data_IF_603417694425
#
_entry.id   IF_603417694425
#
_cell.length_a   1.000
_cell.length_b   1.000
_cell.length_c   1.000
_cell.angle_alpha   90.00
_cell.angle_beta   90.00
_cell.angle_gamma   90.00
#
_symmetry.space_group_name_H-M   'P 1'
#
loop_
_entity.id
_entity.type
_entity.pdbx_description
1 polymer ?
#
# COMPACT_ATOMS: atom_id res chain seq x y z
N UNK A 1 -4.87 -36.17 1.46
CA UNK A 1 -4.42 -35.68 -0.02
C UNK A 1 -4.94 -34.08 -0.22
N UNK A 2 -3.93 -32.86 -0.20
CA UNK A 2 -4.60 -31.83 -0.25
C UNK A 2 -5.01 -31.44 -2.26
N UNK A 3 -6.09 -30.73 -1.25
CA UNK A 3 -7.25 -30.37 -2.59
C UNK A 3 -6.52 -29.13 -3.31
N UNK A 4 -5.82 -29.47 -3.84
CA UNK A 4 -5.57 -27.96 -4.66
C UNK A 4 -5.99 -27.92 -6.17
N UNK A 5 -6.08 -26.60 -6.33
CA UNK A 5 -6.93 -26.38 -7.50
C UNK A 5 -5.81 -26.80 -8.54
N UNK A 6 -5.71 -27.54 -9.78
CA UNK A 6 -4.96 -27.67 -10.80
C UNK A 6 -4.45 -26.11 -11.96
N UNK A 7 -5.17 -24.84 -11.68
CA UNK A 7 -4.60 -23.41 -11.59
C UNK A 7 -3.88 -23.29 -10.75
N UNK A 8 -3.67 -23.62 -9.68
CA UNK A 8 -2.80 -23.15 -8.66
C UNK A 8 -1.09 -23.23 -9.37
N UNK A 9 -1.14 -24.73 -10.02
CA UNK A 9 0.10 -25.41 -10.20
C UNK A 9 0.77 -24.26 -11.66
N UNK A 10 -0.16 -23.34 -12.02
CA UNK A 10 0.37 -22.19 -13.01
C UNK A 10 0.93 -21.31 -12.66
N UNK A 11 0.76 -20.81 -11.12
CA UNK A 11 1.19 -19.51 -10.63
C UNK A 11 2.88 -20.25 -10.46
N UNK A 12 3.35 -19.12 -10.61
CA UNK A 12 4.90 -19.22 -10.36
C UNK A 12 4.98 -18.05 -8.96
N UNK A 13 5.85 -18.36 -8.16
CA UNK A 13 6.40 -17.91 -6.79
C UNK A 13 7.20 -16.21 -7.78
N UNK A 14 6.48 -15.38 -7.14
CA UNK A 14 7.50 -13.82 -7.13
C UNK A 14 8.64 -14.15 -7.08
N UNK A 15 9.90 -13.70 -8.52
CA UNK A 15 11.40 -13.72 -8.08
C UNK A 15 11.72 -12.73 -7.45
N UNK A 16 11.28 -11.80 -7.15
CA UNK A 16 11.56 -10.65 -6.10
C UNK A 16 11.47 -10.72 -4.80
N UNK A 17 9.91 -11.68 -4.52
CA UNK A 17 10.63 -12.14 -3.08
C UNK A 17 11.06 -13.44 -2.80
N UNK A 18 11.45 -13.98 -3.53
CA UNK A 18 12.13 -15.27 -3.80
C UNK A 18 13.57 -14.77 -3.19
N UNK A 19 14.40 -13.81 -4.29
CA UNK A 19 15.21 -12.74 -3.73
C UNK A 19 15.36 -11.99 -2.38
N UNK A 20 14.29 -11.43 -2.06
CA UNK A 20 14.20 -10.80 -0.64
C UNK A 20 14.79 -11.99 0.33
N UNK A 21 13.65 -12.68 0.02
CA UNK A 21 13.60 -13.79 1.14
C UNK A 21 15.21 -14.79 1.36
N UNK A 22 15.82 -14.58 0.07
CA UNK A 22 16.58 -15.25 0.21
C UNK A 22 18.13 -14.48 0.76
N UNK A 23 18.20 -13.03 0.70
CA UNK A 23 19.01 -11.96 1.13
C UNK A 23 19.04 -12.23 2.46
N UNK A 24 17.59 -12.22 2.98
CA UNK A 24 17.06 -12.35 4.66
C UNK A 24 17.67 -14.08 5.33
N UNK A 25 17.49 -14.84 4.61
CA UNK A 25 17.80 -16.22 5.11
C UNK A 25 19.60 -15.95 5.30
N UNK A 26 20.45 -15.57 3.99
CA UNK A 26 21.50 -14.93 3.95
C UNK A 26 22.69 -14.51 5.81
N UNK A 27 21.43 -13.11 5.49
CA UNK A 27 21.85 -12.27 6.95
C UNK A 27 21.90 -12.62 7.67
N UNK A 28 20.77 -13.69 8.39
CA UNK A 28 20.20 -14.35 9.29
C UNK A 28 21.18 -15.36 9.60
N UNK A 29 22.35 -16.06 8.71
CA UNK A 29 23.17 -16.80 8.93
C UNK A 29 25.30 -16.25 8.92
N UNK A 30 24.77 -14.48 9.67
CA UNK A 30 25.78 -13.73 9.64
C UNK A 30 26.09 -13.32 8.44
N UNK A 31 25.99 -13.79 7.38
CA UNK A 31 26.75 -13.11 6.42
C UNK A 31 26.68 -11.72 5.79
N UNK A 32 26.97 -10.97 5.61
CA UNK A 32 27.67 -9.65 4.88
C UNK A 32 26.68 -9.17 3.87
N UNK A 33 25.26 -9.59 3.44
CA UNK A 33 24.88 -8.98 2.29
C UNK A 33 23.99 -7.92 2.14
N UNK A 34 24.39 -6.95 1.08
CA UNK A 34 23.78 -5.98 0.85
C UNK A 34 22.30 -6.28 -0.01
N UNK A 35 20.76 -5.82 0.58
CA UNK A 35 19.95 -6.23 -0.48
C UNK A 35 19.16 -5.64 -0.94
N UNK A 36 19.28 -5.65 -2.70
CA UNK A 36 18.82 -4.82 -3.30
C UNK A 36 17.67 -5.13 -3.98
N UNK A 37 16.87 -6.09 -3.20
CA UNK A 37 15.78 -6.75 -4.22
C UNK A 37 14.54 -6.24 -3.81
N UNK A 38 14.41 -5.14 -3.13
CA UNK A 38 12.98 -4.65 -2.43
C UNK A 38 13.33 -3.14 -2.71
N UNK A 39 12.56 -2.12 -3.48
CA UNK A 39 12.16 -0.64 -3.31
C UNK A 39 11.93 -0.39 -2.33
N UNK A 40 12.39 0.15 -1.31
CA UNK A 40 11.37 0.83 -0.06
C UNK A 40 12.36 1.63 0.48
N UNK A 41 11.54 3.25 0.74
CA UNK A 41 12.40 4.24 1.53
C UNK A 41 13.35 3.35 2.67
N UNK A 42 14.38 3.78 3.50
CA UNK A 42 15.04 3.96 4.23
C UNK A 42 15.19 4.41 5.66
N UNK A 43 13.78 5.78 5.45
CA UNK A 43 12.89 6.40 6.31
C UNK A 43 11.90 5.94 6.78
N UNK A 44 12.02 5.90 8.14
CA UNK A 44 10.61 5.56 9.13
C UNK A 44 9.32 7.25 8.85
N UNK A 45 7.99 6.19 8.83
CA UNK A 45 7.14 7.01 8.64
C UNK A 45 7.26 8.34 9.61
N UNK A 46 7.01 9.73 8.52
CA UNK A 46 7.39 10.76 10.23
C UNK A 46 5.74 10.69 11.21
N UNK A 47 6.39 11.25 11.90
CA UNK A 47 6.02 11.84 13.64
C UNK A 47 4.50 11.67 13.12
N UNK A 48 4.40 12.62 12.81
CA UNK A 48 3.00 13.42 12.76
C UNK A 48 2.10 12.38 11.78
N UNK A 49 2.58 11.67 11.17
CA UNK A 49 1.91 10.87 10.15
C UNK A 49 1.25 9.39 11.23
N UNK A 50 2.28 8.44 12.00
CA UNK A 50 2.32 7.66 13.14
C UNK A 50 1.10 8.37 14.51
N UNK A 51 1.38 9.74 14.55
CA UNK A 51 0.68 10.46 15.62
C UNK A 51 -1.23 10.36 15.09
N UNK A 52 -1.13 11.10 13.89
CA UNK A 52 -2.83 10.97 13.42
C UNK A 52 -3.23 10.05 13.16
N UNK A 53 -2.35 8.50 12.73
CA UNK A 53 -2.99 7.19 12.34
C UNK A 53 -3.36 6.72 14.25
N UNK A 54 -2.32 6.81 15.03
CA UNK A 54 -2.55 6.28 16.68
C UNK A 54 -4.18 6.96 16.91
N UNK A 55 -4.26 8.36 16.64
CA UNK A 55 -5.56 8.99 16.89
C UNK A 55 -6.59 8.74 16.49
N UNK A 56 -6.91 8.25 14.73
CA UNK A 56 -7.76 7.74 14.30
C UNK A 56 -8.13 6.28 14.61
N UNK A 57 -7.15 5.73 15.00
CA UNK A 57 -7.83 4.20 15.58
C UNK A 57 -8.19 4.42 17.13
N UNK A 58 -7.95 4.92 18.09
CA UNK A 58 -8.23 5.43 19.27
C UNK A 58 -9.10 5.99 19.15
N UNK A 59 -9.94 6.77 18.34
CA UNK A 59 -11.11 7.27 18.33
C UNK A 59 -12.48 6.45 17.62
N UNK A 60 -11.95 4.91 17.29
CA UNK A 60 -13.11 4.22 17.07
C UNK A 60 -12.94 4.81 15.35
N UNK A 61 -13.41 5.57 15.00
CA UNK A 61 -13.37 5.97 13.49
C UNK A 61 -12.94 5.12 12.35
N UNK A 62 -11.98 4.35 12.54
CA UNK A 62 -10.59 3.40 11.59
C UNK A 62 -11.55 2.22 11.77
N UNK A 63 -12.78 1.72 12.67
CA UNK A 63 -13.00 0.26 13.06
C UNK A 63 -14.47 0.42 12.38
N UNK A 64 -14.83 1.48 11.32
CA UNK A 64 -15.89 1.25 10.73
C UNK A 64 -16.32 0.93 9.32
N UNK A 65 -17.02 1.02 8.50
CA UNK A 65 -16.93 0.73 6.97
C UNK A 65 -17.22 2.02 6.66
N UNK A 66 -16.35 2.17 5.51
CA UNK A 66 -16.70 3.90 4.44
C UNK A 66 -17.30 3.37 3.37
N UNK A 67 -17.89 4.42 3.07
CA UNK A 67 -18.05 4.71 1.51
C UNK A 67 -16.70 3.90 0.46
N UNK A 68 -17.69 3.15 -0.32
CA UNK A 68 -16.03 2.46 -1.01
C UNK A 68 -15.63 3.07 -2.19
N UNK A 69 -15.38 4.22 -2.40
CA UNK A 69 -14.77 4.97 -3.05
C UNK A 69 -14.26 6.00 -1.58
N UNK A 70 -14.43 5.61 -0.55
CA UNK A 70 -13.37 6.38 0.64
C UNK A 70 -13.69 7.45 1.19
N UNK A 71 -13.35 8.21 2.58
CA UNK A 71 -14.09 8.72 3.12
C UNK A 71 -13.99 10.59 2.72
N UNK A 72 -15.09 11.25 2.28
CA UNK A 72 -15.05 12.60 2.02
C UNK A 72 -13.96 13.28 2.50
N UNK A 73 -13.69 13.62 3.75
CA UNK A 73 -12.37 14.44 4.23
C UNK A 73 -10.90 14.17 3.83
N UNK A 74 -11.36 12.47 3.21
CA UNK A 74 -9.37 12.40 2.53
C UNK A 74 -9.67 13.18 0.80
N UNK A 75 -11.14 12.91 0.40
CA UNK A 75 -11.25 13.24 -1.22
C UNK A 75 -11.51 14.04 -1.35
N UNK A 76 -11.46 15.24 -0.20
CA UNK A 76 -11.02 16.64 -0.47
C UNK A 76 -9.80 17.36 -0.30
N UNK A 77 -9.10 15.92 0.94
CA UNK A 77 -8.06 16.34 1.35
C UNK A 77 -6.99 16.17 -0.03
N UNK A 78 -7.38 15.18 -0.68
CA UNK A 78 -6.64 14.90 -1.96
C UNK A 78 -6.92 16.19 -3.29
N UNK A 79 -7.94 16.30 -3.23
CA UNK A 79 -8.31 17.46 -4.01
C UNK A 79 -7.61 19.03 -3.78
N UNK A 80 -7.47 19.49 -2.94
CA UNK A 80 -6.70 20.71 -2.32
C UNK A 80 -5.07 20.43 -2.19
N UNK A 81 -4.70 18.99 -2.32
CA UNK A 81 -3.57 18.89 -2.25
C UNK A 81 -3.32 19.10 -4.08
N UNK A 82 -3.72 18.37 -4.94
CA UNK A 82 -3.43 18.21 -6.33
C UNK A 82 -3.82 20.03 -6.47
N UNK A 83 -4.37 21.16 -6.59
CA UNK A 83 -4.79 22.41 -6.61
C UNK A 83 -3.66 22.96 -6.28
N UNK A 84 -3.02 22.84 -4.98
CA UNK A 84 -1.84 23.35 -4.71
C UNK A 84 -1.05 23.11 -5.26
N UNK A 85 -0.19 21.84 -5.42
CA UNK A 85 1.01 21.24 -5.64
C UNK A 85 1.25 21.26 -7.14
N UNK A 86 -0.12 20.50 -7.76
CA UNK A 86 0.03 19.63 -8.84
C UNK A 86 -0.77 21.01 -10.05
N UNK A 87 -1.37 22.32 -9.36
CA UNK A 87 -2.02 22.92 -10.45
C UNK A 87 -3.54 22.57 -11.03
N UNK A 88 -3.73 20.99 -10.73
CA UNK A 88 -5.13 20.49 -11.15
C UNK A 88 -5.73 20.46 -10.35
N UNK A 89 -7.31 21.01 -10.99
CA UNK A 89 -8.58 20.99 -10.18
C UNK A 89 -9.77 20.28 -10.15
N UNK A 90 -9.29 18.98 -9.25
CA UNK A 90 -10.44 17.91 -9.33
C UNK A 90 -11.27 17.76 -8.32
N UNK A 91 -12.84 18.01 -8.55
CA UNK A 91 -13.60 17.76 -7.38
C UNK A 91 -13.50 16.81 -6.81
N UNK A 92 -13.98 16.65 -5.39
CA UNK A 92 -13.91 15.07 -4.43
C UNK A 92 -14.35 14.18 -5.18
N UNK A 93 -15.86 14.32 -6.20
CA UNK A 93 -16.93 13.22 -7.03
C UNK A 93 -15.70 12.45 -8.03
N UNK A 94 -14.49 12.93 -8.57
CA UNK A 94 -13.93 12.31 -9.04
C UNK A 94 -12.55 11.52 -8.59
N UNK A 95 -12.62 11.70 -6.96
CA UNK A 95 -11.79 11.26 -6.36
C UNK A 95 -11.74 9.76 -5.69
N UNK A 96 -11.45 8.48 -6.44
CA UNK A 96 -11.21 7.28 -5.59
C UNK A 96 -10.40 6.89 -4.91
N UNK A 97 -9.86 6.82 -3.47
CA UNK A 97 -9.40 6.17 -2.37
C UNK A 97 -9.51 5.03 -2.83
N UNK A 98 -8.08 3.86 -2.55
CA UNK A 98 -7.68 2.89 -2.95
C UNK A 98 -6.47 2.03 -2.03
N UNK A 99 -6.53 1.01 -1.28
CA UNK A 99 -5.21 0.40 -0.86
C UNK A 99 -4.30 -0.13 -1.89
N UNK A 100 -3.72 0.96 -2.06
CA UNK A 100 -2.72 1.11 -3.54
C UNK A 100 -2.65 1.34 -4.47
N UNK A 101 -2.00 1.51 -5.46
CA UNK A 101 -2.58 1.80 -7.13
C UNK A 101 -2.74 0.68 -8.26
N UNK A 102 -2.75 -0.59 -7.57
CA UNK A 102 -3.02 -1.75 -8.30
C UNK A 102 -4.31 -2.15 -8.39
N UNK A 103 -5.00 -1.98 -7.49
CA UNK A 103 -6.67 -1.88 -7.50
C UNK A 103 -7.48 -1.36 -8.91
N UNK A 104 -7.11 0.18 -8.58
CA UNK A 104 -7.17 1.01 -9.26
C UNK A 104 -6.84 0.48 -10.80
N UNK A 105 -6.14 0.04 -11.19
CA UNK A 105 -5.73 -0.11 -12.44
C UNK A 105 -6.66 -1.04 -12.86
N UNK A 106 -7.30 -2.03 -12.60
CA UNK A 106 -7.87 -3.01 -12.76
C UNK A 106 -10.04 -3.22 -12.95
N UNK A 107 -10.21 -2.01 -12.59
CA UNK A 107 -11.39 -0.89 -12.78
C UNK A 107 -11.74 -0.09 -14.07
N UNK A 108 -10.42 0.41 -14.89
CA UNK A 108 -10.63 1.05 -16.09
C UNK A 108 -10.45 0.19 -17.09
N UNK A 109 -10.69 -1.02 -17.41
CA UNK A 109 -10.85 -1.71 -18.71
C UNK A 109 -12.52 -2.34 -19.11
#
# INVERSE_FOLDING_TARGET
>A
MAFLAESLKRIKPSATIAVTDKARALKAEGRDVIGLGAGEPDFDTPDNIKRAAIKAIESGRASKYTAVDGIPELKAAVSRKFKRENKLDYKPSQIIIGTGGKPKSLTYQ
#
